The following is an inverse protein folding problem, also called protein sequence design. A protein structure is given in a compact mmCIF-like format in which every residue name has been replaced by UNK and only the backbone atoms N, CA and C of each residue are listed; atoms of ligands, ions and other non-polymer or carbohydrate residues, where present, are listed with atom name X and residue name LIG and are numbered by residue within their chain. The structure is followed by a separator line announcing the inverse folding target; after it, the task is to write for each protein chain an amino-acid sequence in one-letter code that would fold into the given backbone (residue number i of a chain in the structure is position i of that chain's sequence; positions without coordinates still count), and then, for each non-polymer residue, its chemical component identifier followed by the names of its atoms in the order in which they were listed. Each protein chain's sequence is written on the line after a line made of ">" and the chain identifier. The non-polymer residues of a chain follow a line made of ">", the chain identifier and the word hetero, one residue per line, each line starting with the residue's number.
data_IF_296072309281
#
_entry.id   IF_296072309281
#
_cell.length_a   1.000
_cell.length_b   1.000
_cell.length_c   1.000
_cell.angle_alpha   90.00
_cell.angle_beta   90.00
_cell.angle_gamma   90.00
#
_symmetry.space_group_name_H-M   'P 1'
#
loop_
_entity.id
_entity.type
_entity.pdbx_description
1 polymer ?
#
# COMPACT_ATOMS: atom_id res chain seq x y z
N UNK A 1 22.64 -0.67 4.37
CA UNK A 1 22.26 -1.11 3.04
C UNK A 1 21.92 -0.09 2.38
N UNK A 2 22.01 0.16 1.28
CA UNK A 2 21.45 1.28 0.66
C UNK A 2 21.09 0.42 -0.84
N UNK A 3 19.53 0.78 -0.75
CA UNK A 3 18.45 -0.25 -1.58
C UNK A 3 19.08 0.69 -3.21
N UNK A 4 20.03 1.99 -3.11
CA UNK A 4 19.91 2.12 -4.57
C UNK A 4 21.15 1.06 -5.51
N UNK A 5 21.41 0.35 -4.85
CA UNK A 5 22.62 -0.70 -5.63
C UNK A 5 21.39 -1.86 -6.46
N UNK A 6 20.16 -1.70 -6.59
CA UNK A 6 19.80 -2.64 -7.05
C UNK A 6 19.29 -2.20 -8.45
N UNK A 7 20.32 -2.26 -9.79
CA UNK A 7 20.17 -1.64 -10.65
C UNK A 7 19.19 -2.61 -11.82
N UNK A 8 17.61 -2.45 -11.56
CA UNK A 8 17.00 -3.29 -12.02
C UNK A 8 17.04 -4.73 -12.27
N UNK A 9 17.51 -4.99 -11.12
CA UNK A 9 17.48 -6.84 -11.07
C UNK A 9 16.70 -6.86 -9.45
N UNK A 10 15.62 -8.10 -9.55
CA UNK A 10 15.45 -8.57 -8.82
C UNK A 10 15.75 -9.62 -7.78
N UNK A 11 16.20 -9.52 -6.74
CA UNK A 11 17.03 -10.58 -6.21
C UNK A 11 16.42 -11.05 -4.65
N UNK A 12 16.61 -11.71 -3.82
CA UNK A 12 16.67 -12.14 -2.09
C UNK A 12 17.45 -11.13 -1.34
N UNK A 13 17.20 -10.80 -0.56
CA UNK A 13 18.27 -9.86 0.63
C UNK A 13 18.43 -11.00 1.93
N UNK A 14 19.45 -11.11 1.85
CA UNK A 14 20.18 -12.23 2.68
C UNK A 14 20.73 -11.84 3.83
N UNK A 15 20.56 -12.54 4.96
CA UNK A 15 21.66 -12.52 6.19
C UNK A 15 23.32 -13.21 6.30
N UNK A 16 23.84 -12.88 6.62
CA UNK A 16 25.10 -13.70 6.88
C UNK A 16 24.87 -14.85 6.64
N UNK A 17 23.78 -15.59 7.52
CA UNK A 17 23.22 -16.68 7.96
C UNK A 17 22.94 -17.94 5.97
N UNK A 18 22.65 -16.57 5.58
CA UNK A 18 22.02 -16.92 4.01
C UNK A 18 20.11 -16.83 4.67
N UNK A 19 19.95 -16.56 5.24
CA UNK A 19 18.55 -16.46 5.65
C UNK A 19 17.50 -15.27 4.78
N UNK A 20 16.79 -15.59 3.93
CA UNK A 20 16.09 -14.17 3.06
C UNK A 20 15.18 -13.60 4.24
N UNK A 21 15.56 -11.89 4.47
CA UNK A 21 14.69 -11.30 5.21
C UNK A 21 13.69 -10.45 4.40
N UNK A 22 14.35 -10.04 3.25
CA UNK A 22 13.38 -9.22 2.09
C UNK A 22 13.77 -9.65 0.91
N UNK A 23 12.79 -9.01 -0.34
CA UNK A 23 12.76 -9.48 -1.67
C UNK A 23 12.61 -8.40 -1.97
N UNK A 24 13.76 -7.59 -2.78
CA UNK A 24 13.75 -6.57 -4.29
C UNK A 24 13.35 -6.92 -5.28
N UNK A 25 11.96 -6.64 -5.80
CA UNK A 25 11.95 -6.51 -7.30
C UNK A 25 11.48 -5.26 -7.82
N UNK A 26 12.29 -5.79 -9.37
CA UNK A 26 12.20 -4.40 -10.29
C UNK A 26 11.12 -4.47 -11.16
N UNK A 27 9.79 -5.17 -10.73
CA UNK A 27 8.75 -5.65 -11.63
C UNK A 27 8.87 -6.49 -12.17
N UNK A 28 7.89 -7.42 -12.77
CA UNK A 28 7.52 -8.73 -13.49
C UNK A 28 7.84 -8.45 -15.36
N UNK A 29 8.24 -9.42 -15.94
CA UNK A 29 8.92 -9.09 -17.16
C UNK A 29 7.48 -9.15 -18.03
N UNK A 30 6.65 -7.96 -17.96
CA UNK A 30 6.12 -7.05 -18.74
C UNK A 30 6.00 -6.02 -19.11
N UNK A 31 6.30 -5.70 -20.50
CA UNK A 31 6.90 -4.70 -21.22
C UNK A 31 5.67 -3.95 -21.31
N UNK A 32 4.13 -4.26 -20.66
CA UNK A 32 3.21 -2.84 -20.57
C UNK A 32 2.94 -2.75 -19.10
N UNK A 33 3.89 -3.21 -18.38
CA UNK A 33 3.71 -2.71 -16.77
C UNK A 33 3.69 -1.61 -16.81
N UNK A 34 4.72 -1.05 -16.84
CA UNK A 34 4.64 0.35 -16.66
C UNK A 34 3.59 1.04 -16.86
N UNK A 35 3.39 1.20 -18.33
CA UNK A 35 2.12 2.41 -19.17
C UNK A 35 0.07 1.51 -18.63
N UNK A 36 0.80 0.12 -17.83
CA UNK A 36 -0.90 -0.38 -17.47
C UNK A 36 -1.11 -0.38 -16.04
N UNK A 37 0.28 -0.35 -15.59
CA UNK A 37 0.09 -0.47 -13.54
C UNK A 37 0.94 0.65 -13.31
N UNK A 38 2.10 1.03 -13.07
CA UNK A 38 2.69 2.42 -12.96
C UNK A 38 2.23 3.59 -12.76
N UNK A 39 1.88 3.77 -14.38
CA UNK A 39 1.53 5.10 -14.57
C UNK A 39 0.55 5.36 -14.20
N UNK A 40 -0.82 4.49 -14.05
CA UNK A 40 -1.98 4.58 -13.90
C UNK A 40 -2.41 4.62 -12.38
N UNK A 41 -1.66 3.81 -12.20
CA UNK A 41 -1.97 3.95 -10.45
C UNK A 41 -1.47 5.27 -9.65
N UNK A 42 -0.08 6.17 -10.31
CA UNK A 42 0.57 7.08 -9.85
C UNK A 42 -0.50 7.94 -10.43
N UNK A 43 -1.03 8.34 -11.13
CA UNK A 43 -2.20 9.18 -11.41
C UNK A 43 -3.56 8.90 -10.48
N UNK A 44 -4.18 7.58 -10.68
CA UNK A 44 -4.95 7.64 -9.31
C UNK A 44 -4.20 7.98 -8.06
N UNK A 45 -3.39 7.81 -7.56
CA UNK A 45 -3.19 8.01 -6.05
C UNK A 45 -3.05 9.36 -5.98
N UNK A 46 -2.78 10.14 -6.91
CA UNK A 46 -2.73 11.78 -7.14
C UNK A 46 -4.18 12.52 -7.05
N UNK A 47 -5.02 11.58 -8.13
CA UNK A 47 -6.41 12.04 -8.11
C UNK A 47 -7.14 11.40 -6.34
N UNK A 48 -6.89 10.44 -5.89
CA UNK A 48 -7.22 9.99 -4.33
C UNK A 48 -7.04 10.75 -3.73
N UNK A 49 -5.48 11.70 -3.49
CA UNK A 49 -5.07 12.30 -2.52
C UNK A 49 -6.25 13.74 -2.54
N UNK A 50 -6.89 14.13 -3.97
CA UNK A 50 -7.39 15.11 -3.67
C UNK A 50 -8.65 14.90 -3.93
N UNK A 51 -9.39 13.97 -3.65
CA UNK A 51 -11.23 13.29 -3.38
C UNK A 51 -10.88 12.79 -1.98
N UNK A 52 -9.59 12.66 -1.15
CA UNK A 52 -9.72 12.44 0.44
C UNK A 52 -9.63 13.70 1.03
N UNK A 53 -9.28 14.90 0.39
CA UNK A 53 -9.46 16.37 1.28
C UNK A 53 -11.34 17.34 0.57
N UNK A 54 -12.00 16.75 -0.11
CA UNK A 54 -13.02 17.58 -0.82
C UNK A 54 -13.31 17.26 -2.29
N UNK A 55 -13.03 16.28 -2.59
CA UNK A 55 -13.67 15.77 -4.49
C UNK A 55 -13.86 14.39 -4.27
N UNK A 56 -15.09 14.57 -5.62
CA UNK A 56 -15.30 13.06 -6.21
C UNK A 56 -14.33 12.42 -6.47
N UNK A 57 -13.82 11.24 -6.46
CA UNK A 57 -13.09 9.94 -6.90
C UNK A 57 -13.46 9.97 -8.09
N UNK A 58 -13.53 9.78 -9.41
CA UNK A 58 -13.56 9.41 -9.99
C UNK A 58 -13.37 7.93 -10.69
N UNK A 59 -12.36 7.37 -10.35
CA UNK A 59 -11.45 5.72 -10.25
C UNK A 59 -11.65 5.62 -11.70
N UNK A 60 -11.29 6.78 -12.52
CA UNK A 60 -11.06 6.11 -14.38
C UNK A 60 -9.91 7.29 -14.62
N UNK A 61 -8.99 6.12 -15.21
CA UNK A 61 -8.09 6.84 -16.09
C UNK A 61 -7.71 7.38 -17.30
N UNK A 62 -7.91 8.58 -17.22
CA UNK A 62 -8.28 8.94 -19.07
C UNK A 62 -6.90 9.22 -19.62
N UNK A 63 -5.63 8.65 -19.23
CA UNK A 63 -4.57 8.63 -19.47
C UNK A 63 -3.95 9.83 -19.26
N UNK A 64 -2.75 10.52 -19.99
CA UNK A 64 -1.81 11.46 -19.81
C UNK A 64 -2.63 12.37 -18.88
N UNK A 65 -3.07 13.01 -17.94
CA UNK A 65 -3.59 14.04 -17.51
C UNK A 65 -2.62 14.64 -17.69
N UNK A 66 -3.66 16.25 -18.94
CA UNK A 66 -2.57 17.33 -19.48
C UNK A 66 -1.82 18.02 -18.41
N UNK A 67 -1.22 18.79 -18.29
CA UNK A 67 -0.86 19.54 -17.58
C UNK A 67 -1.23 20.46 -16.89
N UNK A 68 -2.04 20.59 -15.94
CA UNK A 68 -3.58 21.63 -15.78
C UNK A 68 -2.28 22.42 -15.26
N UNK A 69 -2.10 24.02 -15.30
CA UNK A 69 -1.53 24.44 -14.82
C UNK A 69 -1.29 24.27 -13.15
N UNK A 70 -0.25 23.92 -12.51
CA UNK A 70 0.41 24.15 -10.84
C UNK A 70 0.15 25.31 -10.48
N UNK A 71 -1.38 24.72 -9.98
CA UNK A 71 -1.93 25.57 -8.62
C UNK A 71 -1.04 25.93 -7.89
N UNK A 72 0.03 26.45 -7.51
CA UNK A 72 0.73 26.78 -6.55
C UNK A 72 0.30 26.58 -5.61
N UNK A 73 0.14 25.32 -5.01
CA UNK A 73 -0.23 24.82 -3.80
C UNK A 73 0.36 25.85 -2.37
N UNK A 74 -0.34 26.82 -1.90
CA UNK A 74 -0.23 27.33 -0.49
C UNK A 74 0.53 26.05 0.51
N UNK A 75 1.97 26.16 0.84
CA UNK A 75 2.50 25.01 1.28
C UNK A 75 1.70 25.05 2.90
N UNK A 76 0.30 24.83 2.72
CA UNK A 76 -1.04 24.66 3.77
C UNK A 76 -0.65 23.11 4.33
N UNK A 77 0.86 23.30 4.81
CA UNK A 77 1.27 21.82 5.35
C UNK A 77 -0.16 21.66 6.77
N UNK A 78 -0.93 20.95 6.94
CA UNK A 78 -1.39 20.80 8.17
C UNK A 78 -0.36 20.76 9.17
N UNK A 79 -0.17 21.50 9.87
CA UNK A 79 0.77 21.99 10.59
C UNK A 79 -0.28 20.68 11.98
N UNK A 80 0.49 19.63 12.53
CA UNK A 80 0.18 19.02 13.48
C UNK A 80 -0.15 20.14 14.83
N UNK A 81 -1.54 19.58 15.16
CA UNK A 81 -2.43 20.24 16.30
C UNK A 81 -1.64 20.66 17.71
N UNK A 82 -0.72 19.66 17.73
CA UNK A 82 0.83 20.14 18.84
C UNK A 82 2.04 20.07 18.33
N UNK A 83 2.13 20.17 17.12
CA UNK A 83 4.06 20.72 16.82
C UNK A 83 4.49 19.45 16.28
N UNK A 84 4.09 18.07 17.08
CA UNK A 84 4.94 16.64 16.46
C UNK A 84 4.85 15.98 15.48
N UNK A 85 5.98 16.06 14.23
CA UNK A 85 5.94 15.02 13.50
C UNK A 85 5.44 13.84 13.76
N UNK A 86 4.09 13.33 12.49
CA UNK A 86 3.50 11.85 12.55
C UNK A 86 4.64 11.01 12.61
N UNK A 87 4.57 10.09 13.67
CA UNK A 87 5.22 8.57 13.45
C UNK A 87 6.10 8.31 12.21
N UNK A 88 5.41 8.38 11.28
CA UNK A 88 5.51 7.66 9.79
C UNK A 88 6.64 8.71 8.48
N UNK A 89 6.15 10.42 9.40
CA UNK A 89 6.72 11.65 8.51
C UNK A 89 5.45 12.49 8.12
N UNK A 90 6.01 13.18 8.26
CA UNK A 90 5.05 14.86 7.49
C UNK A 90 4.28 14.47 5.97
N UNK A 91 2.92 13.02 6.10
CA UNK A 91 1.93 12.66 4.82
C UNK A 91 1.17 12.39 5.44
N UNK A 92 0.10 12.05 4.56
CA UNK A 92 -1.33 11.51 4.68
C UNK A 92 -1.01 9.80 4.79
N UNK A 93 -0.92 9.15 4.99
CA UNK A 93 -1.17 7.67 5.18
C UNK A 93 -2.28 7.24 5.56
N UNK A 94 -3.21 6.18 4.77
CA UNK A 94 -4.52 5.91 5.09
C UNK A 94 -4.91 4.19 5.02
N UNK A 95 -5.16 4.11 5.75
CA UNK A 95 -5.20 2.60 6.04
C UNK A 95 -6.20 1.67 5.43
N UNK A 96 -7.05 1.09 4.68
CA UNK A 96 -8.31 0.10 4.33
C UNK A 96 -7.71 -1.31 4.44
N UNK A 97 -9.07 -2.21 5.13
CA UNK A 97 -8.70 -3.38 5.55
C UNK A 97 -9.73 -4.07 6.87
N UNK A 98 -8.98 -4.70 7.49
CA UNK A 98 -9.44 -5.77 8.47
C UNK A 98 -7.85 -5.40 9.18
N UNK A 99 -7.97 -4.97 10.91
CA UNK A 99 -7.81 -5.54 11.96
C UNK A 99 -7.80 -5.82 13.34
N UNK A 100 -6.97 -5.83 14.17
CA UNK A 100 -6.60 -6.06 15.38
C UNK A 100 -6.20 -4.97 16.00
N UNK A 101 -6.36 -4.39 17.40
CA UNK A 101 -5.85 -3.55 18.52
C UNK A 101 -6.56 -1.90 18.16
N UNK A 102 -5.81 -1.00 18.75
CA UNK A 102 -6.41 0.51 18.29
C UNK A 102 -7.49 0.81 19.28
N UNK A 103 -7.58 -0.61 20.40
CA UNK A 103 -8.99 -0.35 21.26
C UNK A 103 -9.90 -1.39 20.83
N UNK A 104 -10.06 -1.93 19.48
CA UNK A 104 -10.73 -3.22 18.92
C UNK A 104 -10.95 -4.44 20.18
N UNK A 105 -11.76 -5.00 20.61
CA UNK A 105 -12.20 -6.18 21.14
C UNK A 105 -12.02 -7.05 20.31
N UNK A 106 -12.30 -7.33 19.25
CA UNK A 106 -12.07 -7.89 18.07
C UNK A 106 -11.90 -7.61 16.60
N UNK A 107 -11.36 -8.73 15.87
CA UNK A 107 -11.09 -8.25 14.43
C UNK A 107 -12.14 -7.65 13.23
N UNK A 108 -11.75 -6.36 12.86
CA UNK A 108 -12.70 -5.30 12.46
C UNK A 108 -12.35 -4.31 11.56
N UNK A 109 -13.24 -3.91 10.33
CA UNK A 109 -12.49 -3.21 9.73
C UNK A 109 -11.69 -1.56 10.50
N UNK A 110 -10.79 -1.11 9.11
CA UNK A 110 -10.30 0.36 10.17
C UNK A 110 -11.32 1.35 9.57
N UNK A 111 -11.38 2.26 10.75
CA UNK A 111 -12.82 3.09 10.92
C UNK A 111 -12.17 4.09 9.44
N UNK A 112 -12.97 4.83 8.82
CA UNK A 112 -12.87 5.47 8.09
C UNK A 112 -14.42 6.55 8.16
N UNK A 113 -14.23 7.79 7.79
CA UNK A 113 -15.50 8.85 7.41
C UNK A 113 -15.64 8.00 5.97
N UNK A 114 -17.19 8.09 5.13
CA UNK A 114 -17.93 7.70 4.50
C UNK A 114 -17.28 7.71 2.66
N UNK A 115 -16.79 9.29 2.94
CA UNK A 115 -15.89 9.64 1.57
C UNK A 115 -14.64 8.93 1.47
N UNK A 116 -13.84 8.90 2.48
CA UNK A 116 -12.59 8.39 2.71
C UNK A 116 -12.50 6.75 2.09
N UNK A 117 -13.63 5.97 2.81
CA UNK A 117 -13.73 4.60 2.68
C UNK A 117 -14.23 4.36 1.24
N UNK A 118 -14.99 5.36 0.56
CA UNK A 118 -15.67 5.10 -0.64
C UNK A 118 -14.21 5.46 -1.57
N UNK A 119 -13.37 6.36 -1.43
CA UNK A 119 -12.13 6.83 -2.50
C UNK A 119 -11.09 5.64 -1.86
N UNK A 120 -10.35 5.27 -1.20
CA UNK A 120 -9.99 3.90 -1.00
C UNK A 120 -10.29 2.26 -1.48
N UNK A 121 -11.95 2.38 -1.11
CA UNK A 121 -12.29 1.31 -1.91
C UNK A 121 -12.39 1.05 -3.46
N UNK A 122 -12.38 2.22 -4.17
CA UNK A 122 -12.69 2.74 -5.12
C UNK A 122 -10.92 2.25 -5.69
N UNK A 123 -9.72 2.97 -5.00
CA UNK A 123 -8.53 2.57 -5.40
C UNK A 123 -8.58 0.98 -5.40
N UNK A 124 -8.98 0.12 -5.06
CA UNK A 124 -8.54 -1.41 -4.78
C UNK A 124 -9.39 -1.78 -5.70
N UNK A 125 -10.63 -1.51 -6.21
CA UNK A 125 -11.27 -1.79 -7.28
C UNK A 125 -10.83 -1.97 -8.52
N UNK A 126 -9.70 -0.37 -8.50
CA UNK A 126 -9.27 -0.25 -10.00
C UNK A 126 -8.13 -1.38 -10.29
N UNK A 127 -8.03 -1.46 -12.21
CA UNK A 127 -7.51 -2.94 -12.15
C UNK A 127 -5.82 -2.16 -11.86
N UNK A 128 -4.92 -1.11 -12.08
CA UNK A 128 -3.82 -1.15 -11.49
C UNK A 128 -3.51 -1.22 -10.23
N UNK A 129 -4.22 -1.69 -9.05
CA UNK A 129 -4.15 -1.69 -7.77
C UNK A 129 -4.48 -3.34 -7.79
N UNK A 130 -5.64 -3.98 -8.45
CA UNK A 130 -5.67 -5.00 -8.70
C UNK A 130 -4.22 -6.47 -9.15
N UNK A 131 -3.88 -5.79 -9.75
CA UNK A 131 -2.31 -6.22 -10.87
C UNK A 131 -1.71 -6.06 -9.69
N UNK A 132 -1.35 -5.06 -9.30
CA UNK A 132 -0.30 -5.14 -8.37
C UNK A 132 -0.15 -5.67 -7.41
N UNK A 133 -1.06 -5.90 -6.40
CA UNK A 133 -1.84 -6.67 -5.33
C UNK A 133 -1.45 -8.24 -5.80
N UNK A 134 -1.77 -8.94 -6.88
CA UNK A 134 -1.62 -9.76 -7.52
C UNK A 134 -0.22 -10.64 -7.67
N UNK A 135 0.81 -9.29 -8.17
CA UNK A 135 1.90 -9.75 -8.27
C UNK A 135 2.97 -9.84 -6.98
N UNK A 136 2.43 -8.87 -6.20
CA UNK A 136 2.97 -8.44 -4.73
C UNK A 136 3.06 -10.04 -4.04
N UNK A 137 1.34 -10.40 -4.63
CA UNK A 137 0.75 -11.59 -3.86
C UNK A 137 1.66 -13.17 -4.49
N UNK A 138 2.36 -12.78 -5.89
CA UNK A 138 2.72 -14.05 -5.83
C UNK A 138 4.46 -14.00 -5.66
N UNK A 139 5.00 -13.04 -5.66
CA UNK A 139 6.12 -13.35 -5.03
C UNK A 139 6.35 -13.14 -3.85
N UNK A 140 5.73 -13.08 -3.28
CA UNK A 140 5.24 -13.34 -1.35
C UNK A 140 5.55 -14.76 -1.74
N UNK A 141 4.41 -15.44 -2.58
CA UNK A 141 4.09 -17.14 -2.39
C UNK A 141 5.54 -17.79 -3.11
N UNK A 142 6.49 -16.93 -4.07
CA UNK A 142 7.45 -17.75 -4.22
C UNK A 142 8.71 -18.00 -3.32
N UNK A 143 8.72 -16.61 -2.32
CA UNK A 143 10.24 -16.16 -1.72
C UNK A 143 10.07 -16.52 -0.71
N UNK A 144 8.52 -17.02 0.56
CA UNK A 144 7.97 -17.16 1.85
C UNK A 144 6.52 -18.16 1.61
N UNK A 145 6.89 -19.35 1.03
CA UNK A 145 5.87 -20.16 0.58
C UNK A 145 4.94 -20.20 2.07
N UNK A 146 5.83 -20.61 3.28
CA UNK A 146 4.90 -21.77 3.99
C UNK A 146 4.35 -20.55 5.05
N UNK A 147 5.37 -18.69 4.98
CA UNK A 147 4.71 -17.55 5.49
C UNK A 147 3.17 -17.28 4.62
N UNK A 148 3.27 -17.34 3.24
CA UNK A 148 2.34 -16.82 2.52
C UNK A 148 1.10 -17.68 2.92
N UNK A 149 1.28 -19.39 3.14
CA UNK A 149 0.66 -20.05 3.51
C UNK A 149 -0.29 -19.88 4.82
N UNK A 150 0.92 -19.00 6.00
CA UNK A 150 -0.06 -18.65 7.06
C UNK A 150 -0.71 -17.61 6.72
N UNK A 151 -0.31 -16.70 6.04
CA UNK A 151 -1.61 -15.51 5.58
C UNK A 151 -2.90 -15.80 5.17
N UNK A 152 -2.57 -16.73 4.36
CA UNK A 152 -3.65 -17.28 3.32
C UNK A 152 -4.89 -17.89 4.57
N UNK A 153 -4.39 -18.62 5.19
CA UNK A 153 -5.17 -19.33 5.79
C UNK A 153 -5.45 -19.04 7.15
N UNK A 154 -5.22 -18.16 7.73
CA UNK A 154 -5.68 -17.18 8.66
C UNK A 154 -6.43 -15.88 8.41
N UNK A 155 -6.48 -15.76 7.10
CA UNK A 155 -6.95 -14.57 6.52
C UNK A 155 -8.80 -15.47 5.81
N UNK A 156 -8.66 -16.35 5.07
CA UNK A 156 -9.75 -17.55 5.30
C UNK A 156 -10.06 -18.43 6.36
N UNK A 157 -9.66 -18.31 7.51
CA UNK A 157 -10.36 -18.49 8.96
C UNK A 157 -11.10 -17.28 9.10
N UNK A 158 -10.41 -16.06 9.24
CA UNK A 158 -10.98 -14.91 9.92
C UNK A 158 -12.25 -14.14 9.09
N UNK A 159 -12.25 -14.64 7.58
CA UNK A 159 -13.01 -14.37 7.12
C UNK A 159 -14.80 -16.10 6.88
N UNK A 160 -14.36 -17.16 7.35
CA UNK A 160 -14.89 -18.25 8.28
C UNK A 160 -15.50 -18.14 9.32
N UNK A 161 -15.12 -17.41 10.45
CA UNK A 161 -15.63 -16.94 11.34
C UNK A 161 -16.46 -15.72 11.10
N UNK A 162 -16.22 -14.55 10.96
CA UNK A 162 -17.10 -13.56 10.47
C UNK A 162 -17.32 -13.20 8.73
N UNK A 163 -18.85 -13.42 8.94
CA UNK A 163 -19.42 -13.34 7.19
C UNK A 163 -19.45 -11.54 6.75
N UNK A 164 -19.45 -10.58 8.06
CA UNK A 164 -19.89 -9.05 7.44
C UNK A 164 -18.25 -8.42 7.08
N UNK A 165 -17.22 -9.45 7.76
CA UNK A 165 -15.55 -8.53 7.41
C UNK A 165 -15.95 -8.60 5.84
N UNK A 166 -15.18 -8.08 5.55
CA UNK A 166 -14.97 -8.26 3.58
C UNK A 166 -13.65 -7.92 3.40
N UNK A 167 -13.10 -9.01 2.36
CA UNK A 167 -11.43 -8.79 1.45
C UNK A 167 -11.78 -7.35 0.90
N UNK A 168 -10.18 -7.25 1.14
CA UNK A 168 -9.44 -6.02 0.34
C UNK A 168 -9.34 -5.84 -1.14
N UNK A 169 -9.33 -7.65 -1.91
CA UNK A 169 -9.31 -7.72 -3.26
C UNK A 169 -10.28 -9.08 -3.58
N UNK A 170 -10.82 -9.44 -4.75
CA UNK A 170 -11.02 -10.92 -4.67
C UNK A 170 -10.73 -11.67 -4.36
N UNK A 171 -11.21 -13.07 -3.81
CA UNK A 171 -9.96 -14.49 -3.53
C UNK A 171 -8.98 -14.29 -4.63
N UNK A 172 -8.04 -14.91 -3.75
CA UNK A 172 -6.74 -15.42 -4.71
C UNK A 172 -5.91 -14.14 -5.21
N UNK A 173 -6.49 -12.69 -5.26
CA UNK A 173 -5.81 -11.50 -5.27
C UNK A 173 -4.54 -11.47 -5.02
N UNK A 174 -4.53 -11.08 -3.50
CA UNK A 174 -4.19 -11.30 -2.35
C UNK A 174 -4.38 -11.55 -1.08
N UNK A 175 -3.04 -12.05 -0.35
CA UNK A 175 -2.93 -12.90 1.49
C UNK A 175 -2.88 -11.75 2.09
N UNK A 176 -2.56 -10.69 2.18
CA UNK A 176 -2.96 -9.31 2.84
C UNK A 176 -4.21 -8.28 3.18
N UNK A 177 -3.92 -8.88 5.00
CA UNK A 177 -5.39 -8.41 5.52
C UNK A 177 -5.65 -6.95 4.97
N UNK A 178 -4.78 -6.36 5.05
CA UNK A 178 -4.58 -4.53 4.79
C UNK A 178 -4.18 -3.83 3.59
N UNK A 179 -4.42 -2.85 3.32
CA UNK A 179 -3.68 -1.77 2.51
C UNK A 179 -3.21 -0.58 2.69
N UNK A 180 -2.45 -0.11 2.91
CA UNK A 180 -2.09 1.07 3.37
C UNK A 180 -1.40 2.36 2.26
N UNK A 181 -2.12 3.23 1.83
CA UNK A 181 -1.72 4.51 0.71
C UNK A 181 -1.48 5.57 1.37
N UNK A 182 0.13 5.63 0.98
CA UNK A 182 0.78 7.02 1.49
C UNK A 182 0.64 8.07 0.41
N UNK A 183 0.11 9.33 0.65
CA UNK A 183 -0.47 10.00 -0.46
C UNK A 183 0.63 11.38 0.27
N UNK A 184 1.23 11.68 -1.43
CA UNK A 184 1.77 13.09 -1.73
C UNK A 184 1.78 14.10 -1.12
N UNK A 185 2.54 15.41 -1.37
CA UNK A 185 3.51 15.34 -2.23
C UNK A 185 5.02 14.58 -2.35
N UNK A 186 5.18 14.18 -0.97
CA UNK A 186 6.49 13.18 -0.98
C UNK A 186 6.50 12.27 0.76
N UNK A 187 6.54 11.31 0.08
CA UNK A 187 6.33 9.90 1.09
C UNK A 187 7.57 9.49 1.96
N UNK A 188 8.67 10.40 2.46
CA UNK A 188 9.46 10.28 3.13
C UNK A 188 9.45 9.41 4.33
N UNK A 189 9.63 8.44 4.75
CA UNK A 189 8.82 7.51 5.92
C UNK A 189 10.00 7.79 6.68
N UNK A 190 9.63 8.21 7.89
CA UNK A 190 10.89 8.22 9.78
C UNK A 190 10.94 6.40 9.57
N UNK A 191 12.07 6.15 10.12
CA UNK A 191 12.73 4.94 10.74
C UNK A 191 11.57 4.87 11.70
N UNK A 192 10.41 3.59 11.61
CA UNK A 192 9.64 3.23 12.57
C UNK A 192 9.66 2.02 12.62
N UNK A 193 9.07 0.80 13.82
CA UNK A 193 8.46 -0.20 13.72
C UNK A 193 7.05 -0.17 13.04
N UNK A 194 6.65 -0.98 12.76
CA UNK A 194 4.98 -1.34 12.60
C UNK A 194 4.36 -2.46 13.95
N UNK A 195 4.60 -2.14 14.79
CA UNK A 195 4.07 -2.49 15.83
C UNK A 195 2.76 -3.42 15.57
N UNK A 196 1.82 -2.93 15.25
CA UNK A 196 0.43 -3.65 14.59
C UNK A 196 0.78 -4.87 13.33
N UNK A 197 1.82 -5.06 13.14
CA UNK A 197 1.98 -6.27 11.99
C UNK A 197 2.45 -7.54 12.47
N UNK A 198 2.12 -8.42 11.90
CA UNK A 198 2.64 -9.78 12.35
C UNK A 198 4.01 -9.73 12.53
N UNK A 199 4.65 -9.82 13.68
CA UNK A 199 6.41 -9.85 13.90
C UNK A 199 7.31 -10.22 13.25
N UNK A 200 6.75 -11.26 12.68
CA UNK A 200 8.03 -12.08 11.57
C UNK A 200 6.78 -12.49 10.13
N UNK A 201 5.67 -11.70 10.27
CA UNK A 201 5.58 -11.52 9.03
C UNK A 201 6.01 -10.44 7.97
N UNK A 202 5.56 -11.01 6.54
CA UNK A 202 6.31 -9.99 5.86
C UNK A 202 5.37 -8.44 5.19
N UNK A 203 5.38 -7.53 4.86
CA UNK A 203 5.01 -6.47 4.10
C UNK A 203 5.03 -6.64 2.56
N UNK A 204 4.36 -6.34 1.50
CA UNK A 204 4.90 -5.43 0.06
C UNK A 204 4.55 -4.01 -0.35
N UNK A 205 5.94 -3.37 -0.45
CA UNK A 205 5.73 -1.83 -0.37
C UNK A 205 6.23 -1.64 -2.03
N UNK A 206 5.42 -0.96 -2.36
CA UNK A 206 5.59 -0.05 -3.93
C UNK A 206 5.61 1.33 -3.83
N UNK A 207 6.42 1.92 -4.61
CA UNK A 207 6.83 2.88 -4.71
C UNK A 207 6.15 3.79 -6.17
N UNK A 208 6.07 4.75 -6.06
CA UNK A 208 5.15 5.15 -7.37
C UNK A 208 6.26 6.60 -7.21
N UNK A 209 6.34 6.98 -8.78
CA UNK A 209 6.40 8.55 -9.11
C UNK A 209 7.93 8.78 -9.02
N UNK A 210 8.68 9.50 -10.13
CA UNK A 210 10.10 10.15 -10.50
C UNK A 210 10.91 10.78 -9.11
N UNK A 211 12.14 9.41 -9.44
CA UNK A 211 13.03 10.07 -8.92
C UNK A 211 12.89 10.76 -6.73
N UNK A 212 14.45 10.09 -6.07
CA UNK A 212 14.34 10.43 -5.08
C UNK A 212 13.65 11.09 -3.72
N UNK A 213 12.18 11.16 -3.82
CA UNK A 213 11.27 12.07 -3.16
C UNK A 213 9.71 11.27 -4.04
N UNK A 214 9.78 9.81 -3.38
CA UNK A 214 9.08 9.01 -3.86
C UNK A 214 7.29 10.05 -3.37
N UNK A 215 6.22 10.09 -4.55
CA UNK A 215 5.43 10.86 -4.63
C UNK A 215 4.30 10.42 -3.67
N UNK A 216 4.50 8.40 -4.26
CA UNK A 216 3.42 8.12 -3.34
C UNK A 216 3.49 6.50 -2.98
N UNK A 217 2.98 6.05 -2.11
CA UNK A 217 3.69 4.17 -2.12
C UNK A 217 2.33 3.60 -1.51
N UNK A 218 2.27 2.45 -1.57
CA UNK A 218 1.29 2.06 -1.47
C UNK A 218 2.05 0.21 -0.76
N UNK A 219 1.57 -0.23 0.68
CA UNK A 219 1.68 -0.92 1.32
C UNK A 219 0.76 -1.94 1.15
N UNK A 220 0.98 -2.97 1.86
CA UNK A 220 0.10 -3.95 1.76
C UNK A 220 0.46 -4.99 2.86
N UNK A 221 -0.34 -4.78 4.10
CA UNK A 221 -0.01 -5.81 5.48
C UNK A 221 -0.45 -6.89 5.89
N UNK A 222 0.33 -7.66 6.67
CA UNK A 222 -0.34 -8.75 7.21
C UNK A 222 -1.37 -8.86 8.47
N UNK A 223 -2.39 -9.41 8.82
CA UNK A 223 -2.94 -9.54 9.53
C UNK A 223 -2.82 -8.64 10.90
N UNK A 224 -3.38 -7.56 11.50
CA UNK A 224 -2.86 -7.20 12.89
C UNK A 224 -3.28 -8.26 13.68
N UNK A 225 -2.38 -9.02 14.42
CA UNK A 225 -2.78 -9.62 15.40
C UNK A 225 -2.81 -8.71 17.17
#
# INVERSE_FOLDING_TARGET
>A
MSICNFKGKSGPLVDADRNIFAMFDAGPHDPGWNKDVVEPAAALMEEAAEGIYDHVFSGVYYGTRQNEKKRRRSSGVATPLDGKIPRRGDYRSQTIGNSMGGGQETPGPFFHIVLNRLVLAGLMATRPFQRLAGHTNAIFQAYAPDLHGYYHSTLDRLHRWDKTLKRNFLPGISVFAAATFNFGPATVTLPHLDFANLAWGWCAITAFGNSIRTRAATSYSGISC
#
